data_IF_378357820814
#
_entry.id   IF_378357820814
#
_cell.length_a   1.000
_cell.length_b   1.000
_cell.length_c   1.000
_cell.angle_alpha   90.00
_cell.angle_beta   90.00
_cell.angle_gamma   90.00
#
_symmetry.space_group_name_H-M   'P 1'
#
loop_
_entity.id
_entity.type
_entity.pdbx_description
1 polymer ?
#
# COMPACT_ATOMS: atom_id res chain seq x y z
N UNK A 1 -4.42 9.35 6.98
CA UNK A 1 -5.00 9.71 7.93
C UNK A 1 -3.73 11.20 7.43
N UNK A 2 -4.55 12.09 8.27
CA UNK A 2 -3.95 13.66 8.35
C UNK A 2 -2.85 13.70 9.63
N UNK A 3 -1.65 14.73 9.29
CA UNK A 3 -0.84 15.13 10.52
C UNK A 3 -0.98 16.40 10.89
N UNK A 4 -1.29 16.70 11.69
CA UNK A 4 -2.26 17.44 12.58
C UNK A 4 -0.69 18.33 13.81
N UNK A 5 -0.45 19.63 13.18
CA UNK A 5 0.31 20.39 13.55
C UNK A 5 -0.70 21.74 14.45
N UNK A 6 0.41 21.45 16.25
CA UNK A 6 -0.78 22.46 16.67
C UNK A 6 0.12 23.11 17.93
N UNK A 7 -0.14 24.37 18.50
CA UNK A 7 0.72 25.37 19.65
C UNK A 7 0.07 24.20 20.65
N UNK A 8 -0.99 23.77 20.81
CA UNK A 8 -1.53 22.83 22.23
C UNK A 8 -2.54 24.88 22.58
N UNK A 9 -2.82 25.93 22.29
CA UNK A 9 -3.15 26.92 22.87
C UNK A 9 -4.84 26.64 23.76
N UNK A 10 -5.68 26.11 22.71
CA UNK A 10 -6.83 26.06 23.17
C UNK A 10 -6.88 24.86 24.11
N UNK A 11 -6.38 24.04 24.90
CA UNK A 11 -6.18 22.98 26.19
C UNK A 11 -4.81 23.67 27.00
N UNK A 12 -4.50 24.67 26.42
CA UNK A 12 -3.11 24.69 27.72
C UNK A 12 -3.54 25.26 28.77
N UNK A 13 -4.98 25.73 29.00
CA UNK A 13 -5.46 26.25 30.53
C UNK A 13 -6.38 25.32 31.09
N UNK A 14 -6.78 24.15 30.25
CA UNK A 14 -7.61 22.94 31.17
C UNK A 14 -7.36 22.14 31.31
N UNK A 15 -6.57 21.22 31.95
CA UNK A 15 -6.32 19.73 31.91
C UNK A 15 -7.43 18.39 31.43
N UNK A 16 -8.61 18.45 31.52
CA UNK A 16 -9.78 17.97 31.52
C UNK A 16 -10.24 17.51 29.76
N UNK A 17 -10.18 19.01 29.24
CA UNK A 17 -10.12 19.49 28.16
C UNK A 17 -9.11 19.20 26.83
N UNK A 18 -7.83 18.76 27.61
CA UNK A 18 -6.95 18.44 27.39
C UNK A 18 -7.16 16.87 26.31
N UNK A 19 -7.49 15.87 27.74
CA UNK A 19 -7.89 14.59 27.71
C UNK A 19 -9.00 14.02 26.82
N UNK A 20 -10.10 14.81 26.51
CA UNK A 20 -10.86 14.80 25.89
C UNK A 20 -10.80 15.12 24.53
N UNK A 21 -10.46 16.14 24.22
CA UNK A 21 -9.71 16.93 22.83
C UNK A 21 -8.89 15.83 21.87
N UNK A 22 -8.23 15.32 23.02
CA UNK A 22 -7.02 14.32 22.45
C UNK A 22 -8.36 13.07 22.21
N UNK A 23 -8.84 12.67 22.38
CA UNK A 23 -9.20 11.12 22.23
C UNK A 23 -10.05 11.18 21.07
N UNK A 24 -10.91 12.31 21.23
CA UNK A 24 -11.71 12.91 19.84
C UNK A 24 -10.88 13.21 18.57
N UNK A 25 -9.53 13.59 18.62
CA UNK A 25 -8.80 13.51 17.69
C UNK A 25 -7.85 12.62 16.89
N UNK A 26 -7.38 11.75 18.63
CA UNK A 26 -6.84 10.61 17.69
C UNK A 26 -6.86 9.92 17.10
N UNK A 27 -8.02 9.27 17.40
CA UNK A 27 -9.06 7.83 15.78
C UNK A 27 -8.89 8.89 15.05
N UNK A 28 -8.29 10.11 14.34
CA UNK A 28 -8.99 10.57 13.02
C UNK A 28 -7.34 11.28 12.53
N UNK A 29 -6.31 10.55 12.99
CA UNK A 29 -5.40 11.52 12.56
C UNK A 29 -4.09 10.55 12.95
N UNK A 30 -3.43 10.95 11.35
CA UNK A 30 -1.98 9.46 11.22
C UNK A 30 -0.93 10.12 11.94
N UNK A 31 -0.88 11.14 12.69
CA UNK A 31 0.17 11.86 13.76
C UNK A 31 -0.08 13.11 14.11
N UNK A 32 0.39 13.77 15.26
CA UNK A 32 0.34 15.18 16.17
C UNK A 32 1.68 15.87 15.95
N UNK A 33 1.99 16.78 15.62
CA UNK A 33 2.94 17.71 15.82
C UNK A 33 2.88 18.78 17.28
N UNK A 34 3.01 19.14 18.29
CA UNK A 34 2.94 19.84 19.18
C UNK A 34 3.98 20.75 19.31
N UNK A 35 4.10 22.03 19.13
CA UNK A 35 4.71 22.83 19.44
C UNK A 35 4.69 23.70 21.38
N UNK A 36 6.47 23.43 21.79
CA UNK A 36 6.23 23.61 22.90
C UNK A 36 7.20 24.92 23.03
N UNK A 37 7.50 24.88 24.32
CA UNK A 37 8.09 26.30 24.23
C UNK A 37 7.30 27.94 24.24
N UNK A 38 6.08 28.26 23.96
CA UNK A 38 4.57 29.05 23.78
C UNK A 38 3.73 29.26 24.66
N UNK A 39 2.95 28.03 24.85
CA UNK A 39 1.86 27.61 25.32
C UNK A 39 1.87 26.52 26.65
N UNK A 40 2.80 25.89 26.21
CA UNK A 40 3.26 24.51 27.24
C UNK A 40 4.79 24.31 27.17
N UNK A 41 5.39 24.31 28.00
CA UNK A 41 6.69 23.85 28.05
C UNK A 41 7.33 22.48 27.72
N UNK A 42 6.17 21.13 28.31
CA UNK A 42 6.55 19.90 28.05
C UNK A 42 4.84 19.76 27.25
N UNK A 43 4.89 17.94 26.53
CA UNK A 43 3.89 17.61 26.46
C UNK A 43 3.50 17.06 27.67
N UNK A 44 1.85 17.00 27.91
CA UNK A 44 1.93 16.27 29.25
C UNK A 44 2.09 14.95 29.17
N UNK A 45 2.82 14.15 30.27
CA UNK A 45 2.33 12.96 30.44
C UNK A 45 1.14 11.64 30.22
N UNK A 46 0.19 12.36 30.47
CA UNK A 46 -1.69 11.76 29.95
C UNK A 46 -0.92 11.63 28.81
N UNK A 47 -1.22 12.59 27.62
CA UNK A 47 -1.32 13.00 26.50
C UNK A 47 -0.49 11.50 25.90
N UNK A 48 0.58 11.63 26.49
CA UNK A 48 1.93 10.75 25.82
C UNK A 48 1.59 9.44 26.22
N UNK A 49 0.77 9.20 27.08
CA UNK A 49 -0.14 7.33 27.90
C UNK A 49 -0.76 7.36 26.56
N UNK A 50 -2.31 8.71 26.74
CA UNK A 50 -3.30 8.21 25.40
C UNK A 50 -2.43 8.05 24.11
N UNK A 51 -1.75 8.82 23.54
CA UNK A 51 -1.16 8.61 22.36
C UNK A 51 -0.74 7.01 21.95
N UNK A 52 0.05 6.66 22.99
CA UNK A 52 0.65 4.86 22.98
C UNK A 52 -0.42 4.04 22.95
N UNK A 53 -1.71 4.68 23.80
CA UNK A 53 -3.05 3.64 23.77
C UNK A 53 -3.43 3.61 22.22
N UNK A 54 -3.55 4.71 21.56
CA UNK A 54 -4.34 5.18 20.20
C UNK A 54 -3.15 4.32 19.26
N UNK A 55 -1.78 4.14 19.39
CA UNK A 55 -0.47 4.16 18.55
C UNK A 55 -0.46 5.02 18.08
N UNK A 56 -0.53 6.55 18.02
CA UNK A 56 -0.70 7.65 17.84
C UNK A 56 0.78 8.69 17.78
N UNK A 57 1.52 8.61 16.63
CA UNK A 57 2.76 8.60 16.62
C UNK A 57 2.63 10.58 17.52
N UNK A 58 4.00 10.83 18.46
CA UNK A 58 4.06 12.50 19.06
C UNK A 58 5.28 12.99 18.55
N UNK A 59 5.30 13.85 18.03
CA UNK A 59 6.29 14.80 17.69
C UNK A 59 6.42 15.94 18.67
N UNK A 60 7.28 15.92 19.50
CA UNK A 60 7.72 17.64 19.77
C UNK A 60 8.48 18.45 19.00
N UNK A 61 7.76 19.55 18.89
CA UNK A 61 8.41 21.05 17.69
C UNK A 61 8.94 21.52 18.49
N UNK A 62 9.88 22.23 18.38
CA UNK A 62 10.74 23.09 19.09
C UNK A 62 10.15 24.77 18.73
N UNK A 63 10.11 25.71 20.01
CA UNK A 63 9.77 27.04 19.38
C UNK A 63 10.51 27.41 17.99
N UNK A 64 11.95 27.34 17.89
CA UNK A 64 12.88 27.86 16.96
C UNK A 64 12.04 26.99 15.48
N UNK A 65 11.26 26.23 15.25
CA UNK A 65 11.22 25.88 14.01
C UNK A 65 9.82 26.43 13.78
N UNK A 66 9.90 27.10 12.75
CA UNK A 66 8.59 27.24 11.92
C UNK A 66 7.96 26.57 11.53
N UNK A 67 6.38 26.48 12.03
CA UNK A 67 5.50 25.71 11.31
C UNK A 67 5.34 25.95 9.54
N UNK A 68 5.87 26.64 9.13
CA UNK A 68 5.37 27.01 7.50
C UNK A 68 7.14 25.81 6.89
N UNK A 69 8.33 25.89 7.43
CA UNK A 69 9.23 25.47 7.19
C UNK A 69 9.02 24.05 7.16
N UNK A 70 8.75 23.70 8.44
CA UNK A 70 8.34 21.73 8.52
C UNK A 70 7.05 21.60 7.98
N UNK A 71 5.69 22.45 7.31
CA UNK A 71 4.89 22.04 6.45
C UNK A 71 5.53 21.85 5.24
N UNK A 72 6.11 22.79 4.67
CA UNK A 72 7.30 22.68 3.30
C UNK A 72 8.10 21.47 3.50
N UNK A 73 8.99 20.92 3.94
CA UNK A 73 9.65 20.06 4.05
C UNK A 73 9.16 18.99 4.20
N UNK A 74 7.68 18.61 5.02
CA UNK A 74 6.98 17.14 5.00
C UNK A 74 6.45 17.30 3.67
N UNK A 75 5.55 18.33 2.95
CA UNK A 75 5.03 18.46 1.80
C UNK A 75 5.90 17.87 0.15
N UNK A 76 6.76 18.29 0.37
CA UNK A 76 8.58 18.18 -0.37
C UNK A 76 8.60 17.05 -0.09
N UNK A 77 8.72 16.44 0.89
CA UNK A 77 9.36 14.35 0.61
C UNK A 77 7.76 13.80 0.53
N UNK A 78 6.83 13.73 0.67
CA UNK A 78 5.74 13.75 0.22
C UNK A 78 5.36 13.97 -1.37
N UNK A 79 5.56 14.65 -1.79
CA UNK A 79 5.71 14.57 -3.27
C UNK A 79 7.04 13.84 -3.92
N UNK A 80 8.00 13.90 -3.42
CA UNK A 80 9.18 13.40 -3.89
C UNK A 80 8.86 12.21 -3.74
N UNK A 81 8.66 11.63 -3.10
CA UNK A 81 7.98 9.85 -2.59
C UNK A 81 7.49 9.59 -3.51
N UNK A 82 6.52 10.16 -3.80
CA UNK A 82 5.07 9.86 -5.13
C UNK A 82 6.24 10.05 -6.23
N UNK A 83 6.19 10.96 -6.55
CA UNK A 83 7.48 11.11 -8.16
C UNK A 83 8.45 9.59 -8.07
N UNK A 84 9.34 9.46 -7.16
CA UNK A 84 9.86 8.39 -7.12
C UNK A 84 9.49 7.12 -7.68
N UNK A 85 7.61 6.54 -6.71
CA UNK A 85 7.16 5.37 -7.03
C UNK A 85 6.99 5.73 -8.50
N UNK A 86 6.37 6.88 -8.78
CA UNK A 86 5.55 6.73 -10.51
C UNK A 86 6.91 6.86 -11.28
N UNK A 87 7.60 6.99 -11.29
CA UNK A 87 9.34 6.94 -12.17
C UNK A 87 9.61 5.52 -12.08
N UNK A 88 9.82 4.60 -10.88
CA UNK A 88 9.57 3.16 -10.49
C UNK A 88 8.65 2.60 -11.07
N UNK A 89 7.64 2.98 -11.21
CA UNK A 89 6.73 2.16 -12.03
C UNK A 89 6.67 2.33 -13.02
N UNK A 90 7.08 3.49 -14.15
CA UNK A 90 7.51 3.79 -15.07
C UNK A 90 8.54 2.76 -15.64
N UNK A 91 9.55 2.48 -15.12
CA UNK A 91 10.62 2.08 -15.29
C UNK A 91 10.36 0.57 -15.60
N UNK A 92 9.55 0.23 -14.66
CA UNK A 92 9.46 -1.56 -14.20
C UNK A 92 8.04 -1.39 -16.06
N UNK A 93 7.29 -1.17 -16.51
CA UNK A 93 6.80 -1.00 -17.78
C UNK A 93 7.10 -0.92 -18.60
N UNK A 94 8.26 0.35 -18.87
CA UNK A 94 9.48 -0.06 -19.61
C UNK A 94 9.79 -1.58 -20.06
N UNK A 95 10.82 -1.94 -19.06
CA UNK A 95 11.12 -3.28 -19.00
C UNK A 95 10.32 -4.03 -19.43
N UNK A 96 9.21 -4.36 -18.91
CA UNK A 96 7.69 -5.33 -19.73
C UNK A 96 7.38 -5.20 -21.10
N UNK A 97 7.12 -3.94 -21.38
CA UNK A 97 7.21 -4.13 -22.76
C UNK A 97 9.10 -4.19 -23.40
N UNK A 98 9.59 -3.90 -23.24
CA UNK A 98 10.89 -4.21 -23.98
C UNK A 98 10.99 -6.05 -24.11
N UNK A 99 10.84 -6.58 -22.82
CA UNK A 99 10.91 -7.91 -22.77
C UNK A 99 9.54 -8.96 -23.91
N UNK A 100 8.10 -7.86 -23.89
CA UNK A 100 7.21 -8.65 -24.76
C UNK A 100 7.13 -8.89 -26.22
N UNK A 101 8.35 -7.39 -26.47
CA UNK A 101 8.47 -6.93 -27.78
C UNK A 101 9.58 -8.17 -28.17
N UNK A 102 10.62 -8.84 -27.11
CA UNK A 102 11.92 -9.59 -27.28
C UNK A 102 11.40 -10.92 -26.92
N UNK A 103 10.57 -11.42 -26.81
CA UNK A 103 10.04 -12.57 -26.38
C UNK A 103 8.27 -12.92 -26.33
N UNK A 104 8.37 -14.04 -27.50
CA UNK A 104 6.98 -14.58 -27.75
C UNK A 104 6.66 -15.45 -26.33
N UNK A 105 7.59 -15.29 -25.11
CA UNK A 105 7.38 -16.35 -23.90
C UNK A 105 6.52 -15.37 -22.80
N UNK A 106 5.38 -15.98 -22.72
CA UNK A 106 4.61 -15.91 -21.48
C UNK A 106 5.33 -15.91 -19.91
N UNK A 107 6.30 -17.01 -19.70
CA UNK A 107 6.99 -17.38 -19.16
C UNK A 107 8.08 -15.90 -18.67
N UNK A 108 8.91 -15.28 -19.89
CA UNK A 108 9.76 -14.28 -19.44
C UNK A 108 8.66 -12.99 -18.76
N UNK A 109 8.00 -12.23 -19.54
CA UNK A 109 6.94 -11.65 -18.31
C UNK A 109 6.40 -12.51 -17.38
N UNK A 110 5.90 -13.28 -16.83
CA UNK A 110 5.55 -13.56 -15.68
C UNK A 110 7.02 -13.65 -14.76
N UNK A 111 8.19 -13.86 -15.15
CA UNK A 111 9.36 -13.70 -14.50
C UNK A 111 10.11 -12.60 -13.80
N UNK A 112 9.91 -11.43 -15.03
CA UNK A 112 10.28 -10.53 -14.92
C UNK A 112 9.06 -9.41 -13.74
N UNK A 113 7.81 -9.78 -13.50
CA UNK A 113 6.52 -9.50 -12.61
C UNK A 113 7.07 -10.23 -11.60
N UNK A 114 7.38 -11.10 -11.36
CA UNK A 114 7.81 -12.16 -10.26
C UNK A 114 8.71 -11.69 -9.73
N UNK A 115 9.97 -10.99 -10.35
CA UNK A 115 11.16 -10.43 -9.69
C UNK A 115 11.04 -9.01 -8.76
N UNK A 116 10.28 -8.49 -9.68
CA UNK A 116 9.75 -6.92 -8.87
C UNK A 116 9.14 -7.22 -8.32
N UNK A 117 7.76 -8.32 -7.87
CA UNK A 117 6.99 -8.31 -6.49
C UNK A 117 8.02 -8.75 -5.76
N UNK A 118 8.44 -9.99 -5.76
CA UNK A 118 8.97 -10.50 -4.74
C UNK A 118 7.74 -11.31 -4.29
N UNK A 119 6.91 -11.65 -5.00
CA UNK A 119 5.77 -12.49 -4.25
C UNK A 119 5.34 -13.49 -5.27
N UNK A 120 4.79 -14.76 -5.23
CA UNK A 120 4.62 -15.83 -6.01
C UNK A 120 3.13 -15.18 -6.55
N UNK A 121 3.68 -15.44 -7.92
CA UNK A 121 2.53 -14.99 -9.13
C UNK A 121 2.52 -15.74 -10.47
N UNK A 122 1.60 -16.02 -11.08
CA UNK A 122 0.64 -16.98 -11.99
C UNK A 122 -0.02 -16.47 -12.52
N UNK A 123 0.31 -16.64 -14.46
CA UNK A 123 -1.06 -16.51 -15.51
C UNK A 123 -1.84 -17.90 -15.50
N UNK A 124 -3.44 -17.69 -15.81
CA UNK A 124 -4.29 -18.78 -16.53
C UNK A 124 -4.62 -17.95 -17.40
N UNK A 125 -5.05 -19.46 -18.44
CA UNK A 125 -6.36 -19.04 -19.36
C UNK A 125 -7.69 -18.91 -19.00
N UNK A 126 -8.32 -18.19 -19.77
CA UNK A 126 -10.21 -18.07 -19.79
C UNK A 126 -10.26 -19.48 -19.31
N UNK A 127 -9.63 -20.85 -19.64
CA UNK A 127 -10.38 -22.07 -18.81
C UNK A 127 -9.74 -22.34 -17.32
N UNK A 128 -8.71 -21.56 -16.64
CA UNK A 128 -8.36 -21.53 -15.66
C UNK A 128 -6.97 -22.27 -15.48
N UNK A 129 -6.33 -22.95 -16.73
CA UNK A 129 -5.25 -24.08 -16.96
C UNK A 129 -3.86 -22.38 -16.72
N UNK A 130 -3.07 -23.33 -15.60
CA UNK A 130 -1.72 -22.29 -15.53
C UNK A 130 -0.90 -22.56 -17.22
N UNK A 131 -0.22 -21.06 -17.51
CA UNK A 131 0.33 -21.00 -18.98
C UNK A 131 1.86 -20.39 -18.17
N UNK A 132 2.14 -19.51 -17.18
CA UNK A 132 3.26 -19.46 -16.69
C UNK A 132 2.91 -19.04 -15.53
N UNK A 133 4.32 -18.89 -14.42
CA UNK A 133 4.54 -19.07 -13.08
C UNK A 133 5.60 -18.70 -12.13
N UNK A 134 5.82 -17.48 -11.57
CA UNK A 134 6.88 -17.25 -10.69
C UNK A 134 7.20 -17.67 -9.47
N UNK A 135 7.65 -18.76 -8.88
CA UNK A 135 7.79 -18.72 -7.39
C UNK A 135 8.95 -18.39 -6.62
N UNK A 136 8.60 -18.01 -5.31
CA UNK A 136 9.50 -17.66 -4.32
C UNK A 136 10.60 -18.56 -4.02
N UNK A 137 11.51 -19.06 -3.39
CA UNK A 137 12.29 -20.31 -3.27
C UNK A 137 11.53 -20.82 -2.29
N UNK A 138 11.12 -22.28 -2.10
CA UNK A 138 10.21 -22.89 -1.04
C UNK A 138 8.64 -23.07 -1.30
N UNK A 139 8.31 -22.35 -2.22
CA UNK A 139 6.94 -22.94 -3.26
C UNK A 139 6.80 -24.10 -3.49
N UNK A 140 5.69 -24.84 -3.44
CA UNK A 140 5.31 -26.34 -3.78
C UNK A 140 4.49 -26.03 -5.19
N UNK A 141 4.67 -27.48 -5.97
CA UNK A 141 3.64 -27.51 -7.18
C UNK A 141 2.36 -27.36 -6.79
N UNK A 142 2.22 -28.07 -5.35
CA UNK A 142 0.89 -27.97 -4.88
C UNK A 142 0.41 -26.93 -4.69
N UNK A 143 1.15 -26.16 -3.97
CA UNK A 143 0.30 -25.21 -3.61
C UNK A 143 0.02 -24.31 -4.52
N UNK A 144 0.36 -23.96 -6.14
CA UNK A 144 -0.51 -23.63 -7.45
C UNK A 144 -1.87 -24.50 -7.41
N UNK A 145 -1.84 -25.46 -7.03
CA UNK A 145 -2.89 -26.11 -7.79
C UNK A 145 -4.27 -25.72 -6.90
N UNK A 146 -3.77 -25.73 -5.48
CA UNK A 146 -4.29 -25.80 -4.21
C UNK A 146 -5.39 -24.05 -4.86
N UNK A 147 -4.15 -22.98 -4.85
CA UNK A 147 -4.44 -21.67 -5.49
C UNK A 147 -5.71 -21.49 -6.64
N UNK A 148 -5.43 -22.32 -7.48
CA UNK A 148 -6.18 -22.18 -8.79
C UNK A 148 -7.55 -23.25 -8.64
N UNK A 149 -7.50 -24.15 -7.69
CA UNK A 149 -8.97 -24.16 -6.72
C UNK A 149 -9.76 -23.66 -6.50
N UNK A 150 -8.92 -22.94 -5.41
CA UNK A 150 -9.75 -21.96 -4.99
C UNK A 150 -10.18 -21.02 -5.54
N UNK A 151 -9.97 -20.46 -6.57
CA UNK A 151 -10.07 -19.66 -7.77
C UNK A 151 -11.57 -19.99 -8.83
N UNK A 152 -11.58 -21.60 -8.76
CA UNK A 152 -12.52 -21.95 -9.49
C UNK A 152 -13.67 -22.24 -8.23
N UNK A 153 -13.12 -22.33 -7.26
CA UNK A 153 -14.66 -22.79 -6.17
C UNK A 153 -15.29 -21.44 -5.53
N UNK A 154 -14.27 -20.37 -5.46
CA UNK A 154 -14.57 -19.01 -4.55
C UNK A 154 -15.16 -18.06 -5.54
N UNK A 155 -15.89 -18.48 -6.11
CA UNK A 155 -16.90 -17.39 -7.01
C UNK A 155 -17.94 -16.39 -6.10
N UNK A 156 -18.04 -17.19 -5.00
CA UNK A 156 -19.36 -16.11 -4.09
C UNK A 156 -18.16 -15.32 -3.05
N UNK A 157 -16.78 -15.66 -2.84
CA UNK A 157 -15.88 -14.96 -1.94
C UNK A 157 -15.16 -13.88 -2.57
N UNK A 158 -15.57 -13.54 -3.62
CA UNK A 158 -14.88 -11.94 -4.36
C UNK A 158 -15.29 -10.99 -3.54
N UNK A 159 -14.25 -10.62 -3.00
CA UNK A 159 -14.24 -8.84 -2.97
C UNK A 159 -13.24 -7.93 -4.31
N UNK A 160 -14.59 -7.39 -4.63
CA UNK A 160 -13.63 -6.39 -5.70
C UNK A 160 -13.45 -4.91 -5.47
N UNK A 161 -11.93 -4.85 -6.37
CA UNK A 161 -11.83 -3.73 -6.15
C UNK A 161 -11.01 -2.82 -7.23
N UNK A 162 -10.69 -1.74 -7.16
CA UNK A 162 -10.74 -0.97 -8.41
C UNK A 162 -9.91 -1.64 -9.49
N UNK A 163 -8.78 -2.70 -9.03
CA UNK A 163 -7.70 -3.30 -10.19
C UNK A 163 -8.35 -4.62 -9.90
N UNK A 164 -9.63 -5.35 -9.79
CA UNK A 164 -9.37 -6.46 -9.72
C UNK A 164 -10.48 -6.85 -8.82
N UNK A 165 -10.02 -8.52 -8.35
CA UNK A 165 -10.85 -8.85 -7.09
C UNK A 165 -9.77 -9.79 -6.98
N UNK A 166 -9.81 -9.77 -5.30
CA UNK A 166 -9.18 -10.91 -4.62
C UNK A 166 -10.24 -12.03 -3.68
N UNK A 167 -9.67 -12.99 -3.63
CA UNK A 167 -10.07 -14.37 -2.79
C UNK A 167 -9.02 -14.82 -1.60
N UNK A 168 -9.48 -14.80 -0.52
CA UNK A 168 -8.40 -15.05 0.56
C UNK A 168 -7.03 -14.50 0.01
N UNK A 169 -6.39 -15.29 0.08
CA UNK A 169 -4.71 -14.71 -0.47
C UNK A 169 -4.91 -14.20 -1.95
N UNK A 170 -5.25 -14.35 -2.99
CA UNK A 170 -5.00 -14.39 -4.03
C UNK A 170 -6.22 -12.78 -4.63
N UNK A 171 -4.53 -12.10 -5.48
CA UNK A 171 -5.35 -10.84 -5.46
C UNK A 171 -5.02 -11.25 -7.31
N UNK A 172 -6.47 -11.02 -8.17
CA UNK A 172 -7.11 -11.39 -9.58
C UNK A 172 -6.71 -10.39 -10.41
N UNK A 173 -6.04 -9.76 -11.62
CA UNK A 173 -6.06 -9.05 -12.26
C UNK A 173 -6.07 -9.91 -13.64
N UNK A 174 -7.77 -9.08 -14.28
CA UNK A 174 -8.20 -9.67 -15.51
C UNK A 174 -7.68 -9.17 -16.59
N UNK A 175 -7.37 -10.43 -17.72
CA UNK A 175 -6.86 -9.80 -18.65
C UNK A 175 -7.42 -9.78 -19.84
N UNK A 176 -8.10 -8.74 -20.99
CA UNK A 176 -9.05 -8.36 -21.79
C UNK A 176 -8.38 -8.30 -23.34
N UNK A 177 -8.83 -8.60 -24.17
CA UNK A 177 -7.92 -8.28 -25.23
C UNK A 177 -9.84 -7.92 -26.19
N UNK A 178 -9.67 -7.04 -26.60
CA UNK A 178 -10.82 -6.18 -27.49
C UNK A 178 -12.31 -7.21 -26.85
N UNK A 179 -12.02 -6.29 -25.40
CA UNK A 179 -13.18 -6.76 -24.45
C UNK A 179 -13.87 -8.12 -24.85
N UNK A 180 -12.57 -9.04 -24.44
CA UNK A 180 -12.97 -10.64 -24.35
C UNK A 180 -11.81 -11.03 -23.31
N UNK A 181 -12.58 -11.47 -22.41
CA UNK A 181 -11.31 -12.16 -21.36
C UNK A 181 -10.50 -13.15 -22.10
N UNK A 182 -9.42 -12.98 -22.17
CA UNK A 182 -8.10 -13.78 -22.55
C UNK A 182 -7.73 -14.58 -21.01
N UNK A 183 -7.85 -13.80 -19.94
CA UNK A 183 -6.59 -14.34 -19.34
C UNK A 183 -6.59 -13.82 -17.64
N UNK A 184 -5.86 -14.70 -16.70
CA UNK A 184 -5.92 -13.50 -15.60
C UNK A 184 -4.63 -14.00 -15.03
N UNK A 185 -3.62 -12.63 -14.49
CA UNK A 185 -2.69 -12.81 -13.81
C UNK A 185 -3.01 -12.26 -12.36
N UNK A 186 -2.57 -13.18 -11.27
CA UNK A 186 -2.55 -13.89 -10.48
C UNK A 186 -1.75 -13.17 -9.51
N UNK A 187 -1.51 -12.45 -8.25
CA UNK A 187 -0.49 -12.42 -7.12
C UNK A 187 -1.26 -12.97 -5.55
N UNK A 188 -0.30 -13.70 -5.28
CA UNK A 188 -0.16 -14.66 -4.06
C UNK A 188 0.17 -13.84 -2.68
N UNK A 189 -0.44 -12.54 -2.14
CA UNK A 189 -0.05 -12.11 -1.01
C UNK A 189 -1.12 -12.28 0.53
N UNK A 190 -0.51 -12.23 1.51
CA UNK A 190 -1.55 -12.20 2.68
C UNK A 190 -1.80 -10.51 2.96
N UNK A 191 -3.16 -10.79 3.36
CA UNK A 191 -3.74 -8.99 3.24
C UNK A 191 -3.48 -7.79 1.81
N UNK A 192 -3.79 -6.83 2.05
CA UNK A 192 -4.04 -6.05 1.42
C UNK A 192 -2.16 -5.66 0.07
N UNK A 193 -2.39 -5.64 -1.47
CA UNK A 193 -1.66 -5.27 -2.04
C UNK A 193 -1.13 -3.70 -1.83
N UNK A 194 0.23 -3.35 -1.76
CA UNK A 194 0.21 -2.07 -1.66
C UNK A 194 -0.06 -1.79 -2.82
N UNK A 195 -0.15 -0.04 -2.97
CA UNK A 195 -0.45 0.54 -3.92
C UNK A 195 0.47 0.26 -5.45
N UNK A 196 1.82 0.30 -4.92
CA UNK A 196 2.88 -0.25 -6.18
C UNK A 196 2.82 -1.87 -6.47
N UNK A 197 2.56 -2.75 -6.04
CA UNK A 197 2.51 -4.05 -6.14
C UNK A 197 0.61 -4.21 -6.67
N UNK A 198 0.02 -3.28 -6.67
CA UNK A 198 -1.42 -3.01 -7.36
C UNK A 198 -1.26 -2.45 -8.91
N UNK A 199 -0.43 -1.45 -8.89
CA UNK A 199 -0.07 -0.96 -10.42
C UNK A 199 0.71 -1.61 -10.98
N UNK A 200 1.92 -2.83 -10.66
CA UNK A 200 2.48 -3.82 -11.24
C UNK A 200 1.46 -4.96 -11.83
N UNK A 201 0.46 -5.21 -11.43
CA UNK A 201 -0.89 -5.95 -11.63
C UNK A 201 -1.41 -5.60 -12.60
N UNK A 202 -2.08 -4.61 -12.46
CA UNK A 202 -2.37 -4.23 -13.50
C UNK A 202 -1.84 -3.81 -15.16
N UNK A 203 -0.51 -3.83 -14.80
CA UNK A 203 0.28 -3.39 -16.07
C UNK A 203 0.39 -4.59 -16.51
N UNK A 204 0.55 -6.06 -15.56
CA UNK A 204 0.86 -7.27 -15.75
C UNK A 204 -0.62 -7.69 -16.46
N UNK A 205 -1.60 -7.40 -16.64
CA UNK A 205 -2.56 -7.83 -17.20
C UNK A 205 -3.39 -7.13 -18.34
N UNK A 206 -2.47 -5.94 -18.55
CA UNK A 206 -2.77 -5.55 -20.17
C UNK A 206 -2.07 -5.48 -20.94
#
# INVERSE_FOLDING_TARGET
>A
GEFVLTTWYAFSKSPDLQEDGFKKLAPRISAIGIKTGRFINKIPLKILQLADQYRLPVFEVKTAVKFRELVQTITSEIQNYQTNMLIEVEKNYQKLIHTSLNSDDLASLVNVLGNQLHKNCFCLNHEGKILASWSRRGTRKQDFLDWTEKIKTGFNERIYTDAGFFINELHIFECYARSQLIGRFIIVAEGQLTEKERLIGQQGAS
#
